data_IF_991959202312
#
_entry.id   IF_991959202312
#
_cell.length_a   1.000
_cell.length_b   1.000
_cell.length_c   1.000
_cell.angle_alpha   90.00
_cell.angle_beta   90.00
_cell.angle_gamma   90.00
#
_symmetry.space_group_name_H-M   'P 1'
#
loop_
_entity.id
_entity.type
_entity.pdbx_description
1 polymer ?
#
# COMPACT_ATOMS: atom_id res chain seq x y z
N UNK A 1 27.38 -23.92 8.90
CA UNK A 1 26.36 -24.84 10.12
C UNK A 1 25.25 -23.04 10.33
N UNK A 2 24.39 -23.14 9.76
CA UNK A 2 23.43 -21.99 10.13
C UNK A 2 22.48 -22.84 11.34
N UNK A 3 22.91 -23.20 12.59
CA UNK A 3 22.41 -23.42 13.60
C UNK A 3 21.11 -22.68 14.46
N UNK A 4 20.57 -21.91 13.10
CA UNK A 4 19.75 -21.03 13.87
C UNK A 4 18.36 -21.79 13.65
N UNK A 5 17.70 -22.31 14.68
CA UNK A 5 16.22 -22.68 14.24
C UNK A 5 15.28 -22.26 13.25
N UNK A 6 15.10 -22.71 12.02
CA UNK A 6 14.35 -21.98 11.51
C UNK A 6 12.66 -21.54 12.43
N UNK A 7 12.19 -20.46 11.98
CA UNK A 7 11.03 -20.08 12.44
C UNK A 7 9.77 -21.34 12.41
N UNK A 8 8.93 -21.45 13.31
CA UNK A 8 8.22 -22.29 13.16
C UNK A 8 6.80 -20.66 12.48
N UNK A 9 6.37 -20.57 11.26
CA UNK A 9 5.69 -20.00 10.45
C UNK A 9 4.26 -20.53 10.45
N UNK A 10 3.65 -20.16 11.57
CA UNK A 10 1.83 -20.99 11.93
C UNK A 10 0.88 -20.27 11.01
N UNK A 11 1.22 -18.67 9.94
CA UNK A 11 0.41 -18.44 9.35
C UNK A 11 0.75 -17.57 8.34
N UNK A 12 0.41 -17.23 7.43
CA UNK A 12 1.13 -16.89 5.99
C UNK A 12 -0.36 -15.44 5.60
N UNK A 13 0.23 -14.25 5.11
CA UNK A 13 -0.87 -13.38 4.52
C UNK A 13 0.06 -13.16 3.24
N UNK A 14 -0.90 -13.35 2.35
CA UNK A 14 -1.09 -13.14 0.94
C UNK A 14 -0.96 -11.66 0.64
N UNK A 15 -0.76 -10.69 0.35
CA UNK A 15 -0.84 -9.51 -0.50
C UNK A 15 -1.03 -9.31 -2.05
N UNK A 16 -1.87 -9.89 -2.51
CA UNK A 16 -1.77 -10.06 -4.66
C UNK A 16 -0.59 -10.51 -4.84
N UNK A 17 -0.31 -11.79 -4.27
CA UNK A 17 1.05 -12.41 -4.59
C UNK A 17 0.40 -13.45 -5.31
N UNK A 18 1.00 -13.57 -6.92
CA UNK A 18 0.91 -14.72 -7.32
C UNK A 18 1.79 -16.05 -7.15
N UNK A 19 2.12 -15.98 -6.65
CA UNK A 19 2.89 -16.85 -5.57
C UNK A 19 4.52 -17.68 -6.93
N UNK A 20 3.52 -17.85 -8.33
CA UNK A 20 4.15 -18.74 -9.34
C UNK A 20 5.00 -17.78 -10.01
N UNK A 21 5.53 -16.27 -9.62
CA UNK A 21 6.88 -15.65 -10.50
C UNK A 21 7.97 -15.60 -9.65
N UNK A 22 8.00 -16.86 -8.87
CA UNK A 22 9.56 -16.75 -8.01
C UNK A 22 10.13 -18.12 -7.93
N UNK A 23 11.33 -18.33 -8.09
CA UNK A 23 11.91 -19.60 -7.98
C UNK A 23 11.93 -20.85 -7.77
N UNK A 24 11.60 -22.14 -7.51
CA UNK A 24 11.28 -23.03 -7.17
C UNK A 24 10.26 -22.88 -6.28
N UNK A 25 8.60 -22.81 -7.78
CA UNK A 25 7.72 -22.91 -7.21
C UNK A 25 6.39 -23.91 -6.56
N UNK A 26 7.10 -25.57 -6.47
CA UNK A 26 6.59 -26.57 -5.63
C UNK A 26 6.84 -26.46 -4.41
N UNK A 27 8.39 -26.22 -4.60
CA UNK A 27 8.45 -26.18 -2.91
C UNK A 27 8.22 -25.28 -1.81
N UNK A 28 8.29 -23.97 -2.92
CA UNK A 28 7.28 -22.34 -2.29
C UNK A 28 5.60 -23.18 -1.76
N UNK A 29 5.35 -23.40 -2.68
CA UNK A 29 3.76 -23.99 -2.61
C UNK A 29 3.66 -25.09 -1.24
N UNK A 30 4.26 -26.02 -1.59
CA UNK A 30 4.33 -27.14 -0.52
C UNK A 30 4.50 -26.54 0.76
N UNK A 31 5.80 -25.70 0.93
CA UNK A 31 5.48 -24.91 2.34
C UNK A 31 4.71 -24.11 2.65
N UNK A 32 3.95 -23.48 1.67
CA UNK A 32 2.79 -22.49 2.22
C UNK A 32 1.59 -23.66 2.73
N UNK A 33 1.32 -24.61 1.95
CA UNK A 33 0.39 -25.67 2.18
C UNK A 33 0.55 -26.02 3.70
N UNK A 34 1.83 -26.12 3.78
CA UNK A 34 2.09 -26.76 5.61
C UNK A 34 1.64 -25.58 6.41
N UNK A 35 1.50 -24.42 6.53
CA UNK A 35 0.97 -23.40 7.28
C UNK A 35 -0.51 -23.39 8.01
N UNK A 36 -0.71 -23.55 9.36
CA UNK A 36 -2.00 -24.44 9.60
C UNK A 36 -3.13 -23.20 9.44
N UNK A 37 -2.76 -21.64 8.94
CA UNK A 37 -3.79 -21.16 8.70
C UNK A 37 -2.87 -19.99 7.46
N UNK A 38 -3.64 -19.86 6.39
CA UNK A 38 -3.40 -18.87 5.60
C UNK A 38 -4.58 -18.04 5.19
N UNK A 39 -4.20 -16.36 4.60
CA UNK A 39 -5.41 -15.85 4.87
C UNK A 39 -4.44 -14.65 3.22
N UNK A 40 -5.64 -13.88 2.70
CA UNK A 40 -5.23 -12.43 1.98
C UNK A 40 -5.95 -12.01 1.10
N UNK A 41 -5.18 -10.66 0.80
CA UNK A 41 -6.07 -9.90 -0.17
C UNK A 41 -5.39 -10.26 -1.56
N UNK A 42 -6.86 -11.06 -2.48
CA UNK A 42 -7.18 -11.17 -4.13
C UNK A 42 -7.61 -10.48 -5.11
N UNK A 43 -7.05 -10.24 -5.73
CA UNK A 43 -7.76 -9.52 -7.18
C UNK A 43 -8.44 -10.24 -7.86
N UNK A 44 -8.32 -11.48 -7.99
CA UNK A 44 -8.89 -12.73 -8.38
C UNK A 44 -8.66 -14.06 -7.95
N UNK A 45 -9.89 -14.83 -8.56
CA UNK A 45 -9.86 -16.22 -7.58
C UNK A 45 -8.68 -17.32 -7.79
N UNK A 46 -8.62 -17.10 -9.51
CA UNK A 46 -7.53 -17.58 -10.42
C UNK A 46 -6.39 -17.81 -9.57
N UNK A 47 -5.78 -17.06 -8.74
CA UNK A 47 -4.87 -16.92 -8.68
C UNK A 47 -4.45 -18.05 -7.86
N UNK A 48 -2.90 -18.65 -8.03
CA UNK A 48 -2.38 -20.11 -7.42
C UNK A 48 -2.31 -19.98 -6.29
N UNK A 49 -2.07 -18.60 -5.60
CA UNK A 49 -2.35 -18.60 -3.87
C UNK A 49 -3.43 -18.21 -3.50
N UNK A 50 -4.90 -17.93 -4.15
CA UNK A 50 -5.71 -18.07 -3.87
C UNK A 50 -6.65 -19.46 -2.62
N UNK A 51 -5.84 -20.68 -3.98
CA UNK A 51 -6.46 -21.55 -3.64
C UNK A 51 -5.70 -22.41 -2.20
N UNK A 52 -4.57 -21.66 -1.57
CA UNK A 52 -3.46 -21.54 -0.80
C UNK A 52 -4.32 -20.82 0.69
N UNK A 53 -5.35 -19.66 0.43
CA UNK A 53 -6.38 -19.51 1.80
C UNK A 53 -7.20 -19.80 2.08
N UNK A 54 -7.28 -19.85 3.50
CA UNK A 54 -8.66 -20.81 4.47
C UNK A 54 -9.37 -19.10 4.52
N UNK A 55 -9.16 -18.31 4.22
CA UNK A 55 -10.16 -16.71 4.01
C UNK A 55 -9.60 -15.81 2.95
N UNK A 56 -10.17 -15.24 2.32
CA UNK A 56 -10.03 -14.64 0.84
C UNK A 56 -10.31 -13.03 1.26
N UNK A 57 -10.10 -11.90 1.17
CA UNK A 57 -10.27 -10.48 0.94
C UNK A 57 -10.25 -10.72 -0.08
N UNK A 58 -11.37 -9.74 -0.89
CA UNK A 58 -11.56 -8.95 -2.28
C UNK A 58 -10.48 -7.91 -2.18
N UNK A 59 -9.74 -7.66 -2.85
CA UNK A 59 -8.56 -6.75 -2.70
C UNK A 59 -9.32 -5.71 -3.95
N UNK A 60 -9.01 -3.87 -3.77
CA UNK A 60 -8.85 -3.66 -4.99
C UNK A 60 -8.39 -3.47 -5.61
N UNK A 61 -8.37 -3.23 -6.80
CA UNK A 61 -6.88 -2.54 -7.90
C UNK A 61 -6.94 -1.30 -8.06
N UNK A 62 -5.55 -0.73 -8.67
CA UNK A 62 -5.44 0.30 -8.37
C UNK A 62 -6.46 1.96 -9.05
N UNK A 63 -7.49 1.06 -9.62
CA UNK A 63 -8.33 1.66 -10.38
C UNK A 63 -9.35 2.37 -9.83
N UNK A 64 -9.43 1.36 -8.35
CA UNK A 64 -10.64 1.43 -7.42
C UNK A 64 -9.92 2.53 -6.35
N UNK A 65 -8.97 1.87 -5.95
CA UNK A 65 -8.37 2.87 -4.58
C UNK A 65 -7.24 3.89 -5.40
N UNK A 66 -7.28 4.03 -5.82
CA UNK A 66 -6.28 5.12 -6.17
C UNK A 66 -4.64 4.64 -5.86
N UNK A 67 -4.64 4.89 -5.01
CA UNK A 67 -3.41 5.03 -4.07
C UNK A 67 -2.83 3.81 -3.93
N UNK A 68 -2.33 3.13 -4.94
CA UNK A 68 -1.94 1.55 -4.42
C UNK A 68 -0.34 1.58 -4.01
N UNK A 69 -0.30 1.25 -3.23
CA UNK A 69 0.74 1.33 -2.03
C UNK A 69 1.95 0.40 -2.94
N UNK A 70 1.46 -0.61 -3.46
CA UNK A 70 2.67 -1.74 -4.12
C UNK A 70 3.33 -1.40 -5.55
N UNK A 71 2.45 -0.68 -6.08
CA UNK A 71 3.28 -0.01 -7.82
C UNK A 71 3.78 0.89 -7.69
N UNK A 72 3.66 1.96 -6.65
CA UNK A 72 4.32 2.94 -6.97
C UNK A 72 4.95 4.15 -5.62
N UNK A 73 5.12 3.45 -4.46
CA UNK A 73 5.54 3.64 -3.75
C UNK A 73 4.90 5.26 -3.01
N UNK A 74 3.75 5.13 -3.34
CA UNK A 74 3.34 6.34 -2.61
C UNK A 74 4.16 7.60 -2.74
N UNK A 75 3.93 8.15 -3.54
CA UNK A 75 4.18 8.93 -2.84
C UNK A 75 5.82 9.91 -2.39
N UNK A 76 6.21 8.46 -2.70
CA UNK A 76 7.58 8.84 -1.94
C UNK A 76 8.44 10.23 -2.31
N UNK A 77 8.74 11.07 -1.80
CA UNK A 77 9.75 11.72 -1.50
C UNK A 77 10.63 11.03 -1.62
N UNK A 78 11.65 11.02 -2.66
CA UNK A 78 12.68 10.52 -2.70
C UNK A 78 14.02 11.41 -2.80
N UNK A 79 14.01 12.64 -2.08
CA UNK A 79 14.97 13.12 -1.90
C UNK A 79 16.53 12.74 -1.46
N UNK A 80 17.33 13.21 -2.10
CA UNK A 80 18.84 12.86 -1.90
C UNK A 80 20.10 13.05 -2.92
N UNK A 81 20.95 12.70 -2.61
CA UNK A 81 21.78 13.12 -3.57
C UNK A 81 22.77 11.99 -4.65
N UNK A 82 21.97 10.97 -3.76
CA UNK A 82 22.41 9.54 -4.02
C UNK A 82 21.40 8.32 -4.98
N UNK A 83 21.05 9.07 -5.91
CA UNK A 83 19.88 8.13 -6.80
C UNK A 83 18.63 8.03 -6.24
N UNK A 84 18.21 9.01 -5.70
CA UNK A 84 16.98 9.33 -5.08
C UNK A 84 15.99 10.06 -5.95
N UNK A 85 15.00 9.55 -6.44
CA UNK A 85 13.80 10.35 -6.94
C UNK A 85 13.17 11.59 -6.58
N UNK A 86 13.69 12.54 -7.60
CA UNK A 86 13.46 14.09 -7.13
C UNK A 86 11.99 14.48 -7.77
N UNK A 87 11.02 13.03 -7.57
CA UNK A 87 9.74 13.38 -7.82
C UNK A 87 8.60 12.83 -6.68
N UNK A 88 7.45 13.85 -6.75
CA UNK A 88 6.18 13.36 -6.02
C UNK A 88 5.27 12.64 -6.96
N UNK A 89 4.40 11.70 -6.98
CA UNK A 89 3.33 11.01 -7.50
C UNK A 89 2.40 10.81 -6.62
N UNK A 90 1.14 11.10 -7.69
CA UNK A 90 -0.46 10.69 -6.90
C UNK A 90 -1.00 10.35 -8.00
N UNK A 91 -1.93 8.98 -7.84
CA UNK A 91 -2.94 8.62 -8.53
C UNK A 91 -4.13 8.90 -7.65
N UNK A 92 -4.86 9.33 -8.41
CA UNK A 92 -6.53 9.41 -7.78
C UNK A 92 -7.12 8.07 -8.08
N UNK A 93 -7.88 8.29 -7.34
CA UNK A 93 -9.24 6.83 -7.55
C UNK A 93 -10.02 7.05 -8.10
N UNK A 94 -10.19 6.01 -9.82
CA UNK A 94 -11.07 6.15 -10.84
C UNK A 94 -11.96 6.11 -10.67
N UNK A 95 -12.01 5.35 -10.03
CA UNK A 95 -13.95 4.06 -9.68
C UNK A 95 -13.90 4.02 -8.10
N UNK A 96 -15.37 3.78 -8.02
CA UNK A 96 -16.17 3.62 -7.02
C UNK A 96 -15.70 2.01 -6.31
N UNK A 97 -15.43 1.76 -5.13
CA UNK A 97 -15.23 0.30 -5.07
C UNK A 97 -16.21 -0.78 -5.45
N UNK A 98 -16.45 -2.14 -5.98
CA UNK A 98 -17.72 -2.43 -6.19
C UNK A 98 -17.86 -3.44 -4.94
N UNK A 99 -19.39 -3.42 -4.49
CA UNK A 99 -19.90 -4.32 -3.48
C UNK A 99 -19.10 -3.90 -2.16
N UNK A 100 -18.74 -5.19 -1.69
CA UNK A 100 -18.00 -5.04 -0.30
C UNK A 100 -16.46 -5.00 -0.41
N UNK A 101 -15.85 -4.62 -1.16
CA UNK A 101 -14.17 -4.66 -1.78
C UNK A 101 -14.26 -2.83 -0.52
N UNK A 102 -13.52 -3.11 0.06
CA UNK A 102 -12.59 -1.68 0.78
C UNK A 102 -11.10 -1.80 0.85
N UNK A 103 -10.78 -0.64 0.96
CA UNK A 103 -9.14 -0.74 1.09
C UNK A 103 -8.03 -1.60 2.09
N UNK A 104 -7.34 -1.90 1.01
CA UNK A 104 -5.96 -2.63 2.20
C UNK A 104 -5.85 -1.98 3.67
N UNK A 105 -5.59 -0.64 3.38
CA UNK A 105 -5.19 -0.27 4.64
C UNK A 105 -5.93 -0.24 5.86
N UNK A 106 -7.53 0.01 5.23
CA UNK A 106 -8.93 0.70 6.28
C UNK A 106 -8.92 -1.22 6.73
N UNK A 107 -8.75 -2.25 6.41
CA UNK A 107 -8.67 -3.68 6.40
C UNK A 107 -7.92 -3.72 7.98
N UNK A 108 -6.36 -3.46 7.50
CA UNK A 108 -5.13 -3.10 8.04
C UNK A 108 -5.20 -2.45 9.56
N UNK A 109 -5.87 -1.26 9.29
CA UNK A 109 -6.32 -0.39 10.93
C UNK A 109 -7.23 -1.43 11.35
N UNK A 110 -8.29 -1.73 11.07
CA UNK A 110 -9.22 -2.83 11.27
C UNK A 110 -9.11 -3.69 12.74
N UNK A 111 -7.96 -4.27 11.64
CA UNK A 111 -6.73 -5.69 12.36
C UNK A 111 -6.61 -5.09 13.64
N UNK A 112 -5.78 -3.93 13.13
CA UNK A 112 -5.04 -3.29 14.24
C UNK A 112 -5.50 -2.79 15.58
N UNK A 113 -6.98 -2.14 15.37
CA UNK A 113 -8.03 -1.94 16.65
C UNK A 113 -8.39 -3.45 17.26
N UNK A 114 -8.47 -4.21 16.73
CA UNK A 114 -9.24 -5.60 17.27
C UNK A 114 -7.24 -6.10 18.40
N UNK A 115 -6.53 -5.57 17.80
CA UNK A 115 -5.17 -6.50 18.29
C UNK A 115 -4.79 -5.05 19.51
N UNK A 116 -5.45 -3.99 19.70
CA UNK A 116 -4.95 -2.72 20.21
C UNK A 116 -4.01 -2.25 20.28
N UNK A 117 -3.64 -2.10 19.11
CA UNK A 117 -1.92 -1.54 18.58
C UNK A 117 -2.60 -0.59 17.68
N UNK A 118 -3.45 -0.28 17.14
CA UNK A 118 -3.88 0.79 15.90
C UNK A 118 -3.52 2.16 16.05
N UNK A 119 -3.52 2.49 17.61
CA UNK A 119 -2.77 3.66 17.63
C UNK A 119 -1.69 3.95 17.48
N UNK A 120 -0.92 2.74 17.79
CA UNK A 120 0.72 2.89 17.20
C UNK A 120 0.84 2.60 15.50
N UNK A 121 -0.10 2.02 14.79
CA UNK A 121 -0.41 1.91 13.31
C UNK A 121 -0.88 2.85 12.45
N UNK A 122 -1.63 3.83 12.81
CA UNK A 122 -3.01 4.51 11.68
C UNK A 122 -3.25 5.43 12.81
N UNK A 123 -2.89 6.14 13.71
CA UNK A 123 -3.29 7.21 14.67
C UNK A 123 -4.38 8.29 13.69
N UNK A 124 -3.88 8.59 13.11
CA UNK A 124 -4.86 9.53 12.28
C UNK A 124 -6.14 9.32 11.16
N UNK A 125 -6.12 7.58 11.32
CA UNK A 125 -7.39 6.95 10.81
C UNK A 125 -8.17 6.50 11.08
N UNK A 126 -8.17 6.75 12.72
CA UNK A 126 -8.67 5.26 13.47
C UNK A 126 -9.96 5.69 13.98
N UNK A 127 -10.57 7.01 13.51
CA UNK A 127 -12.42 7.36 13.45
C UNK A 127 -12.95 7.50 12.08
N UNK A 128 -11.80 6.79 11.21
CA UNK A 128 -12.27 6.86 9.61
C UNK A 128 -13.15 6.12 9.28
N UNK A 129 -14.68 5.66 8.92
CA UNK A 129 -15.27 4.77 8.37
C UNK A 129 -14.46 4.16 7.07
N UNK A 130 -14.79 2.90 6.88
CA UNK A 130 -14.68 2.61 4.96
C UNK A 130 -15.23 3.16 3.99
N UNK A 131 -16.16 3.89 4.17
CA UNK A 131 -16.65 4.53 3.41
C UNK A 131 -15.97 6.16 2.96
N UNK A 132 -15.66 6.95 3.87
CA UNK A 132 -14.75 8.01 4.22
C UNK A 132 -13.47 7.75 3.82
N UNK A 133 -12.41 6.27 3.59
CA UNK A 133 -11.61 6.15 3.67
C UNK A 133 -10.98 6.56 2.88
N UNK A 134 -10.89 6.36 1.42
CA UNK A 134 -9.67 6.72 0.54
C UNK A 134 -10.37 8.81 0.37
N UNK A 135 -10.98 9.18 0.67
CA UNK A 135 -11.09 10.71 1.19
C UNK A 135 -10.35 11.16 1.60
N UNK A 136 -10.18 10.72 3.53
CA UNK A 136 -9.51 11.29 4.09
C UNK A 136 -8.05 10.54 3.87
N UNK A 137 -7.60 9.68 3.44
CA UNK A 137 -6.37 9.48 2.62
C UNK A 137 -6.03 10.53 1.72
N UNK A 138 -6.52 10.64 0.74
CA UNK A 138 -6.35 11.82 0.03
C UNK A 138 -6.21 12.99 0.58
N UNK A 139 -6.58 13.52 1.87
CA UNK A 139 -6.69 14.57 2.35
C UNK A 139 -4.90 14.47 3.62
N UNK A 140 -4.62 13.68 3.93
CA UNK A 140 -3.11 13.29 3.83
C UNK A 140 -2.30 12.79 3.31
N UNK A 141 -2.47 12.82 1.94
CA UNK A 141 -1.48 13.01 0.54
C UNK A 141 -1.33 14.95 0.25
N UNK A 142 -2.55 15.20 0.57
CA UNK A 142 -2.32 16.55 0.52
C UNK A 142 -1.44 17.40 1.50
N UNK A 143 -1.58 16.93 2.39
CA UNK A 143 -0.98 17.59 3.60
C UNK A 143 0.67 17.46 3.42
N UNK A 144 0.89 15.95 3.01
CA UNK A 144 2.26 15.82 3.06
C UNK A 144 2.95 16.15 1.44
N UNK A 145 1.88 16.13 0.18
CA UNK A 145 2.60 17.34 -0.77
C UNK A 145 2.58 18.94 -0.55
N UNK A 146 1.86 19.25 0.39
CA UNK A 146 2.16 20.91 0.63
C UNK A 146 3.41 21.05 1.91
N UNK A 147 3.33 19.83 2.61
CA UNK A 147 4.48 20.40 3.10
C UNK A 147 5.94 20.02 2.26
N UNK A 148 5.71 19.28 1.37
CA UNK A 148 7.29 19.25 0.18
C UNK A 148 7.21 20.24 -0.70
N UNK A 149 5.99 20.54 -0.84
CA UNK A 149 6.14 22.24 -1.76
C UNK A 149 6.97 23.25 -1.05
N UNK A 150 6.65 23.44 0.23
CA UNK A 150 6.76 24.45 1.20
C UNK A 150 8.45 24.26 1.90
N UNK A 151 9.27 22.92 1.59
CA UNK A 151 10.31 22.59 1.50
C UNK A 151 11.30 23.41 0.94
N UNK A 152 11.77 24.70 1.19
CA UNK A 152 12.58 25.90 -0.05
C UNK A 152 13.46 25.05 -0.20
N UNK A 153 14.72 24.23 0.36
CA UNK A 153 15.28 23.28 0.10
C UNK A 153 15.34 22.68 -1.06
N UNK A 154 14.39 21.67 -1.14
CA UNK A 154 13.81 21.07 -1.84
C UNK A 154 13.25 21.77 -3.03
N UNK A 155 12.85 23.32 -3.20
CA UNK A 155 12.03 23.76 -4.19
C UNK A 155 13.43 24.40 -5.02
N UNK A 156 14.39 24.61 -4.25
CA UNK A 156 15.61 25.37 -4.91
C UNK A 156 15.98 24.38 -5.42
N UNK A 157 16.43 23.23 -4.67
CA UNK A 157 17.20 21.92 -5.34
C UNK A 157 16.69 21.86 -6.73
N UNK A 158 15.54 21.41 -7.06
CA UNK A 158 14.59 20.99 -7.95
C UNK A 158 14.76 22.69 -8.82
N UNK A 159 14.74 23.33 -8.82
CA UNK A 159 14.80 24.72 -9.60
C UNK A 159 13.08 25.29 -9.79
N UNK A 160 12.65 25.02 -9.04
CA UNK A 160 11.71 25.29 -8.76
C UNK A 160 11.64 27.08 -8.48
N UNK A 161 11.23 27.80 -9.08
CA UNK A 161 11.25 29.15 -9.54
C UNK A 161 9.39 29.75 -8.42
N UNK A 162 8.46 28.81 -8.76
CA UNK A 162 7.08 29.05 -8.18
C UNK A 162 6.88 27.46 -7.35
N UNK A 163 6.47 27.44 -6.25
CA UNK A 163 5.83 26.41 -5.58
C UNK A 163 4.65 26.14 -6.29
N UNK A 164 4.56 24.60 -6.16
CA UNK A 164 3.24 23.97 -7.52
C UNK A 164 2.65 23.95 -6.23
N UNK A 165 1.40 24.49 -6.87
CA UNK A 165 -0.50 24.13 -6.02
C UNK A 165 -0.98 22.31 -5.92
N UNK A 166 -1.68 22.18 -4.63
CA UNK A 166 -2.21 20.84 -5.14
C UNK A 166 -2.83 20.94 -6.49
N UNK A 167 -3.97 21.75 -6.55
CA UNK A 167 -4.25 21.70 -7.84
C UNK A 167 -3.88 21.84 -9.59
N UNK A 168 -2.74 22.30 -9.30
CA UNK A 168 -1.34 22.29 -10.56
C UNK A 168 -1.06 20.73 -10.85
N UNK A 169 -0.72 20.15 -8.95
CA UNK A 169 -0.10 18.72 -9.23
C UNK A 169 -1.26 17.60 -9.48
N UNK A 170 -2.66 17.67 -9.07
CA UNK A 170 -3.98 17.16 -9.23
C UNK A 170 -3.83 16.95 -10.77
N UNK A 171 -3.90 18.34 -11.49
CA UNK A 171 -3.77 17.96 -13.07
C UNK A 171 -2.81 17.39 -13.64
N UNK A 172 -1.61 17.23 -12.99
CA UNK A 172 -0.38 16.61 -13.87
C UNK A 172 0.12 15.68 -12.62
N UNK A 173 -0.31 14.86 -12.21
CA UNK A 173 0.10 14.24 -11.10
C UNK A 173 1.93 13.38 -11.23
N UNK A 174 2.40 14.19 -11.87
CA UNK A 174 4.23 13.94 -11.59
C UNK A 174 4.64 15.27 -11.79
N UNK A 175 5.22 15.38 -10.49
CA UNK A 175 6.55 16.60 -10.41
C UNK A 175 7.66 16.20 -10.32
N UNK A 176 8.80 16.85 -11.24
CA UNK A 176 9.84 16.85 -11.28
C UNK A 176 10.59 17.66 -11.10
#
# INVERSE_FOLDING_TARGET
NNDCPLPNIQMIIFENNYGNNHSNVNKRFAGMAATEFNWGFQWHLNQPTAELCDIILPAPIWQFEGMDEYMYGHQRFVSGPNGMRNYFTFCARGLEFPGEVRSKEWVWTEIAKRLGVADKYNPRMLDVDAEHWVDAQEAVYKEAFENWANNETVMAYLGYEKRPTWEEFNANPVVR
#
